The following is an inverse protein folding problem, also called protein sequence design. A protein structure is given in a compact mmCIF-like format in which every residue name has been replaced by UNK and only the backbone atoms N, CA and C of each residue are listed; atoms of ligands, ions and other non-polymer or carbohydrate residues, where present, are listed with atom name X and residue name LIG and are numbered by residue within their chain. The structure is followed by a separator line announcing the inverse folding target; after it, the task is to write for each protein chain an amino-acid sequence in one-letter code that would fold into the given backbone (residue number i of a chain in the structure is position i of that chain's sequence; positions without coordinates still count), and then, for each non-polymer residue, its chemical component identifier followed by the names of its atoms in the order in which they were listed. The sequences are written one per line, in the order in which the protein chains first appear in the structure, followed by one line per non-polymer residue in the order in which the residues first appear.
data_IF_900723448373
#
_entry.id   IF_900723448373
#
_cell.length_a   1.000
_cell.length_b   1.000
_cell.length_c   1.000
_cell.angle_alpha   90.00
_cell.angle_beta   90.00
_cell.angle_gamma   90.00
#
_symmetry.space_group_name_H-M   'P 1'
#
loop_
_entity.id
_entity.type
_entity.pdbx_description
1 polymer ?
#
# COMPACT_ATOMS: atom_id res chain seq x y z
N UNK A 1 -0.47 2.79 -21.72
CA UNK A 1 -1.57 3.22 -21.10
C UNK A 1 -2.38 2.23 -20.91
N UNK A 2 -2.62 1.67 -22.25
CA UNK A 2 -3.79 0.11 -22.57
C UNK A 2 -3.50 -0.90 -21.06
N UNK A 3 -1.92 -0.90 -21.18
CA UNK A 3 -1.76 -2.71 -20.24
C UNK A 3 -2.01 -1.99 -18.63
N UNK A 4 -1.29 -0.66 -18.23
CA UNK A 4 -1.49 -0.52 -16.95
C UNK A 4 -3.64 -0.46 -16.42
N UNK A 5 -4.29 -0.25 -17.14
CA UNK A 5 -6.10 -0.24 -16.84
C UNK A 5 -6.27 -2.09 -16.66
N UNK A 6 -5.58 -2.62 -17.74
CA UNK A 6 -5.67 -4.20 -17.72
C UNK A 6 -5.39 -4.85 -15.72
N UNK A 7 -4.24 -4.30 -15.96
CA UNK A 7 -3.94 -4.81 -14.20
C UNK A 7 -4.29 -4.35 -13.17
N UNK A 8 -4.93 -2.67 -13.22
CA UNK A 8 -5.68 -2.27 -12.02
C UNK A 8 -7.25 -3.05 -12.14
N UNK A 9 -7.47 -3.07 -13.77
CA UNK A 9 -8.98 -3.86 -13.78
C UNK A 9 -9.15 -5.46 -13.13
N UNK A 10 -8.13 -5.98 -13.49
CA UNK A 10 -7.53 -7.47 -12.64
C UNK A 10 -7.44 -7.22 -11.34
N UNK A 11 -6.97 -6.28 -10.55
CA UNK A 11 -6.47 -6.56 -9.06
C UNK A 11 -8.36 -5.86 -8.43
N UNK A 12 -8.93 -5.42 -8.79
CA UNK A 12 -10.76 -4.87 -9.25
C UNK A 12 -11.24 -6.22 -9.38
N UNK A 13 -11.15 -7.15 -10.58
CA UNK A 13 -11.87 -7.99 -10.56
C UNK A 13 -11.63 -9.01 -9.48
N UNK A 14 -10.80 -9.58 -8.37
CA UNK A 14 -10.39 -10.26 -7.64
C UNK A 14 -10.93 -9.38 -6.44
N UNK A 15 -11.58 -8.54 -6.19
CA UNK A 15 -12.75 -7.70 -5.30
C UNK A 15 -14.01 -8.33 -5.16
N UNK A 16 -14.17 -8.17 -6.86
CA UNK A 16 -15.73 -8.63 -6.70
C UNK A 16 -15.89 -9.93 -5.66
N UNK A 17 -16.89 -9.44 -4.79
CA UNK A 17 -17.39 -10.66 -3.68
C UNK A 17 -18.67 -11.15 -5.01
N UNK A 18 -18.36 -12.52 -4.86
CA UNK A 18 -19.68 -13.34 -5.59
C UNK A 18 -21.20 -13.17 -4.59
N UNK A 19 -22.27 -12.03 -5.10
CA UNK A 19 -23.30 -12.47 -4.72
C UNK A 19 -23.57 -13.78 -4.64
N UNK A 20 -24.14 -14.32 -3.45
CA UNK A 20 -24.54 -15.91 -3.20
C UNK A 20 -25.85 -15.84 -3.84
N UNK A 21 -25.93 -16.93 -4.60
CA UNK A 21 -27.10 -16.76 -5.73
C UNK A 21 -27.51 -17.79 -4.55
N UNK A 22 -29.57 -17.44 -4.85
CA UNK A 22 -30.42 -17.46 -3.72
C UNK A 22 -30.66 -19.56 -3.39
N UNK A 23 -29.50 -19.84 -3.69
CA UNK A 23 -29.44 -21.45 -3.89
C UNK A 23 -28.04 -21.82 -3.08
N UNK A 24 -27.21 -21.10 -2.84
CA UNK A 24 -26.37 -21.23 -2.31
C UNK A 24 -26.43 -22.05 -0.11
N UNK A 25 -25.90 -23.32 -0.45
CA UNK A 25 -26.01 -23.66 0.96
C UNK A 25 -24.70 -23.12 1.85
N UNK A 26 -24.87 -22.96 3.22
CA UNK A 26 -24.01 -22.23 4.22
C UNK A 26 -24.24 -23.28 4.76
N UNK A 27 -22.80 -24.28 5.03
CA UNK A 27 -22.60 -25.99 5.69
C UNK A 27 -21.60 -24.96 7.10
N UNK A 28 -21.74 -25.10 8.15
CA UNK A 28 -21.57 -24.48 9.28
C UNK A 28 -21.19 -25.79 10.21
N UNK A 29 -19.83 -26.29 10.17
CA UNK A 29 -19.25 -27.35 10.83
C UNK A 29 -18.92 -27.12 12.22
N UNK A 30 -20.11 -27.72 13.20
CA UNK A 30 -19.60 -27.83 14.98
C UNK A 30 -19.59 -26.21 15.03
N UNK A 31 -20.83 -25.15 14.68
CA UNK A 31 -20.58 -24.07 15.47
C UNK A 31 -20.80 -24.01 17.01
N UNK A 32 -20.48 -22.87 17.00
CA UNK A 32 -19.98 -22.50 18.77
C UNK A 32 -21.22 -22.00 19.71
N UNK A 33 -22.43 -21.17 18.80
CA UNK A 33 -23.88 -21.06 19.38
C UNK A 33 -24.48 -20.95 18.27
N UNK A 34 -25.67 -21.63 18.30
CA UNK A 34 -26.62 -21.50 17.87
C UNK A 34 -28.39 -21.16 18.33
N UNK A 35 -28.88 -19.85 17.91
CA UNK A 35 -30.09 -19.46 18.55
C UNK A 35 -31.01 -19.74 17.53
N UNK A 36 -32.22 -20.33 18.18
CA UNK A 36 -33.48 -20.66 17.06
C UNK A 36 -34.69 -19.78 18.14
N UNK A 37 -35.17 -18.98 17.69
CA UNK A 37 -36.03 -17.70 18.26
C UNK A 37 -37.26 -18.18 17.36
N UNK A 38 -38.45 -19.02 17.76
CA UNK A 38 -39.65 -19.39 16.75
C UNK A 38 -40.64 -18.57 17.80
N UNK A 39 -41.36 -17.55 17.25
CA UNK A 39 -42.70 -16.90 17.71
C UNK A 39 -43.90 -17.33 16.54
N UNK A 40 -44.77 -17.16 16.82
CA UNK A 40 -46.55 -17.37 15.78
C UNK A 40 -46.03 -16.52 14.39
N UNK A 41 -45.25 -15.61 14.06
CA UNK A 41 -45.05 -14.96 12.97
C UNK A 41 -43.65 -14.62 12.55
N UNK A 42 -42.88 -14.98 13.54
CA UNK A 42 -41.16 -14.79 13.19
C UNK A 42 -40.67 -16.01 13.80
N UNK A 43 -39.77 -16.38 12.60
CA UNK A 43 -38.44 -17.74 13.29
C UNK A 43 -37.33 -16.48 12.84
N UNK A 44 -35.98 -16.96 13.78
CA UNK A 44 -34.72 -16.59 13.51
C UNK A 44 -34.39 -17.70 13.68
N UNK A 45 -33.32 -17.30 12.78
CA UNK A 45 -32.09 -18.33 12.92
C UNK A 45 -30.50 -17.29 13.16
N UNK A 46 -30.12 -17.70 14.17
CA UNK A 46 -28.76 -17.07 14.64
C UNK A 46 -27.40 -18.48 15.04
N UNK A 47 -26.52 -17.98 14.00
CA UNK A 47 -25.27 -19.27 13.96
C UNK A 47 -24.07 -18.25 14.24
N UNK A 48 -23.42 -18.51 14.82
CA UNK A 48 -22.13 -18.11 15.12
C UNK A 48 -21.06 -19.20 15.17
N UNK A 49 -20.24 -18.94 14.40
CA UNK A 49 -18.73 -19.49 13.76
C UNK A 49 -18.10 -20.52 14.83
N UNK A 50 -17.39 -21.28 14.46
CA UNK A 50 -16.24 -22.15 15.81
C UNK A 50 -15.49 -21.28 16.21
N UNK A 51 -14.45 -21.87 17.30
CA UNK A 51 -13.59 -21.22 18.03
C UNK A 51 -12.46 -20.52 17.16
N UNK A 52 -12.43 -21.02 15.98
CA UNK A 52 -11.12 -20.48 15.02
C UNK A 52 -11.53 -19.28 14.00
N UNK A 53 -13.16 -19.28 13.79
CA UNK A 53 -14.03 -18.23 13.40
C UNK A 53 -14.48 -17.14 13.81
N UNK A 54 -14.54 -16.11 14.39
CA UNK A 54 -15.53 -15.80 16.13
C UNK A 54 -16.24 -15.13 14.98
N UNK A 55 -15.42 -14.31 14.37
CA UNK A 55 -16.36 -13.29 12.97
C UNK A 55 -17.23 -13.69 12.56
N UNK A 56 -17.62 -14.93 11.67
CA UNK A 56 -18.46 -15.21 11.56
C UNK A 56 -19.60 -15.42 12.08
N UNK A 57 -20.92 -14.53 12.05
CA UNK A 57 -22.29 -14.74 12.19
C UNK A 57 -23.52 -14.33 11.17
N UNK A 58 -24.39 -15.66 11.00
CA UNK A 58 -25.07 -15.66 10.18
C UNK A 58 -26.70 -15.58 10.54
N UNK A 59 -27.45 -14.40 10.03
CA UNK A 59 -28.72 -14.29 10.58
C UNK A 59 -29.86 -14.65 9.72
N UNK A 60 -30.86 -15.14 9.83
CA UNK A 60 -32.06 -15.89 8.83
C UNK A 60 -33.53 -15.43 9.71
N UNK A 61 -33.83 -14.24 9.07
CA UNK A 61 -34.89 -13.83 9.62
C UNK A 61 -36.27 -14.81 8.88
N UNK A 62 -37.35 -15.08 9.12
CA UNK A 62 -38.38 -15.20 8.49
C UNK A 62 -39.67 -14.85 8.83
N UNK A 63 -40.13 -14.23 8.12
CA UNK A 63 -41.22 -12.96 9.21
C UNK A 63 -42.83 -13.68 8.19
N UNK A 64 -43.73 -13.72 8.85
CA UNK A 64 -44.89 -14.20 8.16
C UNK A 64 -45.89 -12.47 8.01
N UNK A 65 -45.66 -12.05 6.98
CA UNK A 65 -46.33 -10.52 6.57
C UNK A 65 -47.48 -10.82 5.50
N UNK A 66 -49.10 -10.52 5.53
CA UNK A 66 -49.87 -10.45 4.98
C UNK A 66 -50.24 -12.25 3.99
N UNK A 67 -49.89 -13.04 5.49
CA UNK A 67 -49.98 -14.55 4.67
C UNK A 67 -48.60 -14.77 3.99
N UNK A 68 -47.63 -13.83 3.46
CA UNK A 68 -46.56 -14.27 2.29
C UNK A 68 -45.39 -14.71 3.88
N UNK A 69 -44.47 -15.63 3.48
CA UNK A 69 -43.34 -15.73 4.13
C UNK A 69 -42.02 -14.96 3.50
N UNK A 70 -41.60 -13.82 4.36
CA UNK A 70 -40.42 -12.94 4.00
C UNK A 70 -39.86 -13.60 4.35
N UNK A 71 -37.99 -14.22 3.78
CA UNK A 71 -37.41 -14.16 4.10
C UNK A 71 -36.07 -13.08 3.97
N UNK A 72 -35.42 -13.05 5.03
CA UNK A 72 -34.08 -11.88 5.14
C UNK A 72 -32.73 -13.21 5.58
N UNK A 73 -31.95 -12.86 5.03
CA UNK A 73 -30.87 -13.99 5.45
C UNK A 73 -29.62 -12.64 5.22
N UNK A 74 -29.07 -12.73 6.25
CA UNK A 74 -27.65 -11.49 6.48
C UNK A 74 -25.91 -12.64 6.91
N UNK A 75 -25.17 -12.53 6.31
CA UNK A 75 -23.71 -13.38 6.28
C UNK A 75 -23.17 -12.13 7.15
N UNK A 76 -22.30 -11.96 8.28
CA UNK A 76 -21.62 -11.03 8.61
C UNK A 76 -20.17 -12.19 8.90
N UNK A 77 -19.61 -11.79 7.45
CA UNK A 77 -18.02 -12.77 7.56
C UNK A 77 -17.09 -11.52 7.29
N UNK A 78 -17.22 -10.93 8.94
CA UNK A 78 -15.92 -9.72 9.08
C UNK A 78 -14.12 -10.35 8.29
N UNK A 79 -14.41 -10.66 7.41
CA UNK A 79 -12.62 -11.18 6.76
C UNK A 79 -12.46 -9.57 5.88
N UNK A 80 -13.42 -8.31 5.73
CA UNK A 80 -12.18 -7.32 5.67
C UNK A 80 -12.50 -6.35 6.55
N UNK A 81 -11.65 -6.15 7.52
CA UNK A 81 -11.94 -4.87 8.51
C UNK A 81 -10.83 -3.46 7.42
N UNK A 82 -11.27 -2.57 7.20
CA UNK A 82 -10.65 -1.13 7.35
C UNK A 82 -10.55 -0.88 8.53
N UNK A 83 -9.21 -0.60 8.61
CA UNK A 83 -8.37 -0.31 9.71
C UNK A 83 -7.56 0.44 9.04
N UNK A 84 -7.75 2.11 9.36
CA UNK A 84 -6.84 3.26 9.51
C UNK A 84 -5.79 2.98 10.53
N UNK A 85 -4.41 2.39 10.13
CA UNK A 85 -3.80 2.71 11.30
C UNK A 85 -3.90 3.57 12.32
N UNK A 86 -3.75 3.73 13.89
CA UNK A 86 -3.91 4.53 13.97
C UNK A 86 -5.31 4.94 15.43
N UNK A 87 -6.31 4.52 14.61
CA UNK A 87 -7.86 4.58 15.09
C UNK A 87 -8.02 3.08 15.21
N UNK A 88 -7.36 2.08 15.12
CA UNK A 88 -7.90 0.98 16.25
C UNK A 88 -8.76 0.68 16.93
N UNK A 89 -10.15 0.15 16.90
CA UNK A 89 -10.90 -0.31 17.98
C UNK A 89 -10.16 -0.82 19.55
N UNK A 90 -9.85 -0.63 20.67
CA UNK A 90 -9.72 -1.15 21.66
C UNK A 90 -10.56 -2.98 21.30
N UNK A 91 -9.83 -3.32 21.87
CA UNK A 91 -10.53 -4.76 22.22
C UNK A 91 -10.86 -5.63 21.54
N UNK A 92 -10.99 -5.89 20.00
CA UNK A 92 -10.94 -6.63 19.01
C UNK A 92 -9.87 -7.75 19.19
N UNK A 93 -10.38 -9.23 19.28
CA UNK A 93 -9.22 -10.43 19.01
C UNK A 93 -9.05 -10.39 18.03
N UNK A 94 -7.77 -10.29 17.92
CA UNK A 94 -7.05 -10.87 16.56
C UNK A 94 -7.66 -11.96 15.85
N UNK A 95 -8.10 -12.07 14.85
CA UNK A 95 -8.19 -12.90 13.60
C UNK A 95 -7.51 -13.88 12.82
N UNK A 96 -6.78 -14.85 12.70
CA UNK A 96 -6.34 -15.59 12.70
C UNK A 96 -5.25 -15.09 10.96
N UNK A 97 -6.22 -14.75 10.16
CA UNK A 97 -6.22 -14.27 9.08
C UNK A 97 -6.99 -13.06 8.66
N UNK A 98 -6.20 -11.77 8.37
CA UNK A 98 -6.94 -9.68 8.40
C UNK A 98 -6.09 -9.23 6.90
N UNK A 99 -7.52 -9.01 6.43
CA UNK A 99 -6.85 -7.76 5.25
C UNK A 99 -7.13 -6.86 5.63
N UNK A 100 -6.33 -5.84 5.30
CA UNK A 100 -6.24 -4.51 5.64
C UNK A 100 -5.13 -3.40 4.30
N UNK A 101 -5.74 -2.55 4.39
CA UNK A 101 -5.38 -1.50 3.58
C UNK A 101 -4.50 -0.26 4.45
N UNK A 102 -3.15 -0.10 4.09
CA UNK A 102 -2.33 1.19 3.91
C UNK A 102 -2.06 2.09 3.44
N UNK A 103 -2.19 3.25 3.60
CA UNK A 103 -1.74 4.54 3.09
C UNK A 103 -0.49 5.34 4.11
N UNK A 104 0.89 5.62 3.08
CA UNK A 104 1.85 6.10 4.08
C UNK A 104 2.53 7.35 2.79
N UNK A 105 2.77 8.33 4.04
CA UNK A 105 3.42 9.70 3.09
C UNK A 105 5.00 9.66 3.74
N UNK A 106 6.08 10.33 2.97
CA UNK A 106 7.11 10.22 3.12
C UNK A 106 7.98 10.87 2.53
N UNK A 107 9.30 10.81 3.01
CA UNK A 107 10.50 11.67 2.02
C UNK A 107 11.25 10.57 1.63
N UNK A 108 12.03 10.77 0.28
CA UNK A 108 13.27 10.31 -0.29
C UNK A 108 14.37 11.01 0.15
N UNK A 109 15.31 10.44 0.43
CA UNK A 109 16.56 11.00 0.30
C UNK A 109 17.81 9.66 -0.64
N UNK A 110 18.53 10.42 -1.48
CA UNK A 110 19.76 9.81 -1.82
C UNK A 110 20.98 9.54 -1.10
N UNK A 111 21.01 8.37 -1.66
CA UNK A 111 22.64 7.48 -0.99
C UNK A 111 23.50 7.43 -2.22
N UNK A 112 24.75 8.01 -2.44
CA UNK A 112 26.32 7.41 -2.92
C UNK A 112 25.69 8.10 -4.58
N UNK A 113 25.19 9.79 -4.02
CA UNK A 113 25.06 10.42 -5.57
C UNK A 113 26.89 10.69 -5.69
N UNK A 114 27.14 11.41 -7.19
CA UNK A 114 28.48 11.72 -7.56
C UNK A 114 28.56 12.95 -6.58
N UNK A 115 29.49 13.23 -6.44
CA UNK A 115 30.08 14.76 -5.90
C UNK A 115 29.43 15.59 -6.29
N UNK A 116 28.88 16.64 -5.81
CA UNK A 116 28.35 17.96 -5.85
C UNK A 116 26.96 17.71 -6.15
N UNK A 117 26.18 16.78 -6.71
CA UNK A 117 25.19 16.47 -6.64
C UNK A 117 24.57 15.70 -5.34
N UNK A 118 23.33 16.13 -4.99
CA UNK A 118 22.67 16.23 -3.83
C UNK A 118 21.04 16.19 -4.12
N UNK A 119 20.35 14.94 -3.46
CA UNK A 119 18.84 15.59 -3.10
C UNK A 119 18.25 15.94 -2.06
N UNK A 120 17.00 16.87 -2.24
CA UNK A 120 16.65 17.68 -1.10
C UNK A 120 15.74 16.73 -0.33
N UNK A 121 15.88 16.17 0.84
CA UNK A 121 15.06 15.29 1.42
C UNK A 121 13.49 15.56 1.68
N UNK A 122 13.35 16.64 2.15
CA UNK A 122 12.37 17.73 2.77
C UNK A 122 11.27 18.04 1.32
N UNK A 123 11.97 18.17 0.22
CA UNK A 123 11.31 18.26 -0.82
C UNK A 123 11.01 17.13 -1.84
N UNK A 124 12.09 16.08 -2.15
CA UNK A 124 11.81 14.72 -2.54
C UNK A 124 10.87 13.99 -1.26
N UNK A 125 9.31 13.90 -1.65
CA UNK A 125 8.19 13.13 -1.32
C UNK A 125 7.84 11.75 -1.86
N UNK A 126 7.31 10.75 -0.90
CA UNK A 126 6.82 9.62 -1.23
C UNK A 126 5.41 9.54 -0.80
N UNK A 127 4.83 8.97 -1.60
CA UNK A 127 3.32 8.79 -1.52
C UNK A 127 3.36 6.49 -1.53
N UNK A 128 2.58 6.39 -0.46
CA UNK A 128 2.81 5.19 -0.47
C UNK A 128 1.80 4.22 -0.38
N UNK A 129 0.60 4.02 -1.18
CA UNK A 129 -0.56 3.31 -0.74
C UNK A 129 -0.47 1.88 -0.69
N UNK A 130 -0.70 0.97 -0.12
CA UNK A 130 -0.67 -0.49 -0.32
C UNK A 130 -2.11 -1.01 -0.01
N UNK A 131 -2.59 -1.14 -1.22
CA UNK A 131 -4.05 -1.32 -1.56
C UNK A 131 -4.60 -2.66 -0.79
N UNK A 132 -3.82 -3.64 -0.82
CA UNK A 132 -4.23 -4.92 -0.16
C UNK A 132 -3.07 -5.21 0.82
N UNK A 133 -3.14 -6.19 2.08
CA UNK A 133 -2.51 -6.54 2.98
C UNK A 133 -2.88 -7.52 3.53
N UNK A 134 -2.94 -8.87 3.28
CA UNK A 134 -2.57 -9.87 4.07
C UNK A 134 -2.05 -10.53 4.94
N UNK A 135 -2.59 -10.58 6.14
CA UNK A 135 -1.46 -10.69 7.38
C UNK A 135 -1.62 -12.19 8.21
N UNK A 136 -1.40 -12.82 7.92
CA UNK A 136 -1.51 -14.59 8.97
C UNK A 136 -0.64 -14.28 10.21
N UNK A 137 -1.53 -15.42 10.95
CA UNK A 137 -0.82 -15.60 12.51
C UNK A 137 -0.65 -16.75 12.61
N UNK A 138 0.33 -17.82 11.94
CA UNK A 138 0.26 -19.28 12.05
C UNK A 138 0.22 -19.41 13.62
N UNK A 139 1.07 -19.03 15.06
CA UNK A 139 1.23 -19.41 15.89
C UNK A 139 0.12 -18.76 16.98
N UNK A 140 -1.03 -18.43 16.51
CA UNK A 140 -2.13 -17.36 17.84
C UNK A 140 -1.67 -16.26 18.64
N UNK A 141 -0.47 -15.83 18.34
CA UNK A 141 0.28 -15.01 19.18
C UNK A 141 0.55 -13.73 18.32
N UNK A 142 1.33 -13.07 19.33
CA UNK A 142 1.38 -11.33 18.72
C UNK A 142 2.46 -11.63 17.30
N UNK A 143 2.74 -12.26 16.60
CA UNK A 143 3.36 -12.20 15.49
C UNK A 143 3.03 -12.77 14.22
N UNK A 144 3.53 -12.12 13.35
CA UNK A 144 2.24 -12.21 12.08
C UNK A 144 3.44 -12.14 10.82
N UNK A 145 3.13 -12.64 9.69
CA UNK A 145 3.45 -12.61 8.21
C UNK A 145 2.63 -11.97 7.42
N UNK A 146 3.04 -10.75 6.85
CA UNK A 146 2.06 -10.22 5.68
C UNK A 146 2.60 -10.18 4.34
N UNK A 147 1.75 -10.53 3.52
CA UNK A 147 2.02 -10.08 2.18
C UNK A 147 1.14 -9.22 1.28
N UNK A 148 1.61 -7.84 0.67
CA UNK A 148 0.81 -6.94 0.26
C UNK A 148 0.74 -6.80 -0.86
N UNK A 149 -0.13 -5.57 -1.79
CA UNK A 149 0.34 -5.46 -3.04
C UNK A 149 -0.29 -3.71 -2.86
N UNK A 150 0.24 -3.25 -3.45
CA UNK A 150 0.65 -1.82 -3.00
C UNK A 150 0.90 -0.65 -4.37
N UNK A 151 1.23 0.49 -4.37
CA UNK A 151 1.44 1.57 -5.64
C UNK A 151 2.16 2.29 -4.86
N UNK A 152 3.21 3.43 -5.46
CA UNK A 152 4.29 3.85 -4.93
C UNK A 152 4.39 4.94 -5.28
N UNK A 153 4.59 6.07 -5.85
CA UNK A 153 5.11 7.15 -6.54
C UNK A 153 6.30 7.87 -5.50
N UNK A 154 7.26 7.75 -6.10
CA UNK A 154 8.61 8.46 -5.66
C UNK A 154 9.13 9.62 -6.52
N UNK A 155 9.23 10.87 -5.99
CA UNK A 155 10.07 11.69 -6.15
C UNK A 155 11.40 12.37 -5.65
N UNK A 156 12.15 12.19 -6.38
CA UNK A 156 13.53 12.78 -6.30
C UNK A 156 13.82 13.84 -6.82
N UNK A 157 13.60 15.02 -6.04
CA UNK A 157 14.44 16.79 -6.38
C UNK A 157 16.07 16.76 -5.98
N UNK A 158 16.57 17.20 -7.18
CA UNK A 158 17.53 17.80 -6.48
C UNK A 158 18.47 18.86 -5.80
N UNK A 159 19.33 19.22 -5.25
CA UNK A 159 19.45 20.65 -4.89
C UNK A 159 19.58 21.70 -6.14
N UNK A 160 19.30 23.19 -5.58
CA UNK A 160 19.22 23.84 -6.63
C UNK A 160 20.72 24.12 -7.76
N UNK A 161 21.72 23.43 -7.54
CA UNK A 161 23.17 24.08 -7.95
C UNK A 161 23.07 23.40 -9.55
N UNK A 162 22.35 21.44 -9.34
CA UNK A 162 22.86 20.86 -10.73
C UNK A 162 21.18 20.84 -11.23
N UNK A 163 20.90 19.96 -12.40
CA UNK A 163 19.90 19.85 -12.83
C UNK A 163 20.35 18.28 -13.81
N UNK A 164 19.11 17.47 -13.63
CA UNK A 164 19.03 16.40 -14.46
C UNK A 164 18.93 17.13 -15.82
N UNK A 165 19.37 16.18 -16.83
CA UNK A 165 19.28 16.62 -18.08
C UNK A 165 19.30 15.24 -18.86
N UNK A 166 18.07 14.93 -20.29
CA UNK A 166 18.46 13.58 -20.69
C UNK A 166 19.66 14.09 -21.87
N UNK A 167 20.60 13.21 -21.96
CA UNK A 167 21.46 13.24 -22.95
C UNK A 167 21.10 11.88 -23.57
N UNK A 168 20.92 11.53 -24.71
CA UNK A 168 20.16 10.95 -25.88
C UNK A 168 19.54 9.77 -24.97
N UNK A 169 19.73 8.91 -24.59
CA UNK A 169 18.95 7.59 -23.38
C UNK A 169 19.46 8.08 -22.00
N UNK A 170 20.20 8.52 -21.59
CA UNK A 170 20.88 8.60 -20.46
C UNK A 170 20.50 9.54 -20.00
N UNK A 171 20.03 9.63 -17.82
CA UNK A 171 20.46 11.06 -17.47
C UNK A 171 21.82 11.35 -17.29
N UNK A 172 22.04 12.65 -17.52
CA UNK A 172 23.47 13.44 -17.15
C UNK A 172 22.67 14.34 -16.07
N UNK A 173 24.17 15.02 -14.87
CA UNK A 173 23.90 16.17 -14.28
C UNK A 173 24.64 17.29 -15.10
N UNK A 174 23.84 17.95 -15.07
CA UNK A 174 24.59 19.53 -15.81
C UNK A 174 23.93 20.60 -14.48
N UNK A 175 25.00 21.75 -15.08
CA UNK A 175 24.58 22.73 -14.54
C UNK A 175 23.41 23.79 -15.44
N UNK A 176 22.66 24.51 -14.49
CA UNK A 176 21.92 25.23 -14.59
C UNK A 176 22.20 26.61 -16.43
N UNK A 177 21.69 27.02 -17.34
CA UNK A 177 22.14 28.02 -18.19
C UNK A 177 22.92 28.95 -17.30
N UNK A 178 23.67 29.32 -18.12
CA UNK A 178 24.49 30.99 -17.40
C UNK A 178 22.97 32.14 -17.44
N UNK A 179 22.83 32.55 -16.20
CA UNK A 179 22.10 33.92 -16.05
C UNK A 179 20.38 33.06 -15.97
N UNK A 180 20.41 31.98 -15.86
CA UNK A 180 19.05 31.48 -15.40
C UNK A 180 18.93 30.70 -13.69
N UNK A 181 17.61 31.26 -13.34
CA UNK A 181 16.95 31.37 -11.52
C UNK A 181 16.41 30.05 -11.74
N UNK A 182 16.92 28.63 -11.00
CA UNK A 182 16.28 27.56 -10.91
C UNK A 182 15.10 27.69 -10.16
N UNK A 183 14.09 26.74 -10.41
CA UNK A 183 13.16 26.37 -9.22
C UNK A 183 13.01 25.43 -9.10
N UNK A 184 13.56 23.84 -9.62
CA UNK A 184 13.64 22.59 -9.51
C UNK A 184 14.16 21.56 -11.16
N UNK A 185 15.02 20.62 -10.22
CA UNK A 185 15.14 19.64 -11.26
C UNK A 185 14.84 18.49 -10.30
N UNK A 186 13.79 17.22 -11.03
CA UNK A 186 13.36 15.92 -10.51
C UNK A 186 12.64 14.70 -11.07
N UNK A 187 13.55 13.46 -10.68
CA UNK A 187 13.02 12.18 -11.26
C UNK A 187 11.55 11.91 -10.52
N UNK A 188 10.78 11.27 -11.25
CA UNK A 188 9.78 10.96 -10.99
C UNK A 188 9.73 9.66 -10.87
N UNK A 189 9.55 8.35 -10.26
CA UNK A 189 8.87 6.80 -10.44
C UNK A 189 7.65 6.47 -10.05
N UNK A 190 6.97 5.86 -10.98
CA UNK A 190 6.07 4.90 -10.21
C UNK A 190 6.17 3.38 -10.17
N UNK A 191 5.94 3.01 -9.10
CA UNK A 191 5.94 1.55 -8.84
C UNK A 191 4.82 0.29 -8.74
N UNK A 192 4.32 -0.67 -9.29
CA UNK A 192 3.59 -1.63 -8.40
C UNK A 192 4.56 -2.65 -7.47
N UNK A 193 4.03 -2.54 -6.37
CA UNK A 193 5.12 -3.16 -5.23
C UNK A 193 4.46 -4.52 -4.54
N UNK A 194 5.43 -5.44 -4.13
CA UNK A 194 4.76 -6.03 -3.16
C UNK A 194 5.76 -6.55 -2.45
N UNK A 195 5.10 -5.96 -0.59
CA UNK A 195 5.55 -5.58 0.62
C UNK A 195 6.07 -7.20 0.86
N UNK A 196 6.44 -7.90 1.78
CA UNK A 196 6.71 -9.28 2.22
C UNK A 196 7.01 -8.65 3.80
N UNK A 197 6.70 -9.31 4.68
CA UNK A 197 7.00 -8.80 6.29
C UNK A 197 7.14 -9.78 6.93
N UNK A 198 7.85 -10.16 8.21
CA UNK A 198 7.75 -10.26 9.24
C UNK A 198 7.16 -9.80 10.28
N UNK A 199 6.17 -9.59 11.12
CA UNK A 199 6.12 -8.74 12.42
C UNK A 199 5.92 -8.84 13.85
N UNK A 200 5.74 -7.94 14.52
CA UNK A 200 5.20 -8.88 16.08
C UNK A 200 4.45 -7.32 16.47
N UNK A 201 3.26 -7.74 16.83
CA UNK A 201 2.35 -6.84 17.02
C UNK A 201 1.68 -6.65 19.11
N UNK A 202 2.21 -6.37 20.12
CA UNK A 202 2.28 -6.14 21.34
C UNK A 202 1.32 -4.98 21.60
N UNK A 203 0.56 -5.43 23.29
CA UNK A 203 -0.26 -3.85 23.43
C UNK A 203 0.27 -3.12 23.29
N UNK A 204 1.15 -2.32 23.18
CA UNK A 204 1.80 -0.98 23.27
C UNK A 204 2.33 -0.66 21.78
N UNK A 205 3.67 -1.71 21.90
CA UNK A 205 4.18 -1.07 20.25
C UNK A 205 4.47 -2.43 19.31
N UNK A 206 4.74 -2.34 18.18
CA UNK A 206 4.79 -3.38 17.79
C UNK A 206 6.06 -2.92 16.74
N UNK A 207 6.33 -3.82 15.73
CA UNK A 207 7.02 -3.98 14.37
C UNK A 207 7.00 -4.56 13.47
N UNK A 208 7.61 -4.85 12.43
CA UNK A 208 7.79 -5.37 10.83
C UNK A 208 9.08 -4.98 10.45
N UNK A 209 9.51 -6.17 9.60
CA UNK A 209 10.29 -6.13 8.79
C UNK A 209 10.25 -6.82 7.87
N UNK A 210 11.09 -6.58 6.22
CA UNK A 210 10.94 -7.54 5.47
C UNK A 210 11.06 -6.60 4.35
N UNK A 211 11.58 -7.74 2.77
CA UNK A 211 11.65 -7.16 1.57
C UNK A 211 10.57 -6.56 1.11
N UNK A 212 10.79 -5.18 0.26
CA UNK A 212 9.43 -4.66 -0.79
C UNK A 212 10.05 -4.68 -2.14
N UNK A 213 9.31 -5.39 -2.83
CA UNK A 213 10.01 -6.40 -4.31
C UNK A 213 9.16 -5.03 -5.02
N UNK A 214 9.74 -3.70 -6.04
CA UNK A 214 9.23 -3.00 -6.53
C UNK A 214 9.35 -3.02 -8.11
N UNK A 215 7.97 -3.00 -9.21
CA UNK A 215 7.92 -3.26 -10.03
C UNK A 215 7.92 -1.83 -11.03
N UNK A 216 8.87 -1.23 -11.12
CA UNK A 216 9.22 0.20 -11.66
C UNK A 216 8.41 0.53 -13.10
N UNK A 217 7.12 1.02 -12.94
CA UNK A 217 6.43 0.76 -14.29
C UNK A 217 6.62 1.93 -15.25
N UNK A 218 7.27 3.43 -14.72
CA UNK A 218 7.16 4.70 -15.04
C UNK A 218 8.38 5.47 -14.52
N UNK A 219 9.25 5.90 -15.14
CA UNK A 219 10.25 6.81 -15.03
C UNK A 219 9.72 8.57 -15.61
N UNK A 220 9.77 9.49 -15.14
CA UNK A 220 10.01 10.82 -15.72
C UNK A 220 11.35 12.04 -14.96
N UNK A 221 11.29 12.80 -15.98
CA UNK A 221 12.45 13.89 -15.45
C UNK A 221 11.25 15.20 -15.72
N UNK A 222 11.88 15.72 -14.77
CA UNK A 222 11.13 17.26 -14.99
C UNK A 222 12.04 18.63 -14.68
N UNK A 223 12.88 19.14 -15.63
CA UNK A 223 13.05 20.42 -14.97
C UNK A 223 12.37 21.66 -15.28
N UNK A 224 12.60 22.81 -14.03
CA UNK A 224 12.03 24.41 -14.58
C UNK A 224 12.89 25.30 -14.04
N UNK A 225 13.05 25.66 -14.69
CA UNK A 225 14.24 26.95 -14.44
C UNK A 225 13.51 28.60 -15.04
N UNK A 226 13.20 29.53 -14.93
CA UNK A 226 13.80 31.25 -15.31
C UNK A 226 14.84 31.10 -15.81
N UNK A 227 15.24 32.22 -17.33
CA UNK A 227 15.44 32.46 -18.18
C UNK A 227 15.04 33.56 -18.67
N UNK A 228 15.55 34.88 -18.72
CA UNK A 228 15.44 35.98 -19.60
C UNK A 228 13.66 36.63 -19.14
N UNK A 229 13.04 36.30 -18.55
CA UNK A 229 12.06 36.02 -17.64
C UNK A 229 10.71 35.29 -18.26
N UNK A 230 11.42 34.18 -18.52
CA UNK A 230 10.96 32.90 -19.42
C UNK A 230 10.70 32.35 -18.70
N UNK A 231 9.77 31.24 -17.80
CA UNK A 231 9.40 30.01 -17.54
C UNK A 231 9.67 28.91 -18.30
N UNK A 232 11.34 28.12 -18.64
CA UNK A 232 11.40 27.08 -19.09
C UNK A 232 11.07 25.79 -18.55
N UNK A 233 10.19 25.03 -19.58
CA UNK A 233 10.22 23.65 -18.10
C UNK A 233 10.81 22.24 -19.08
N UNK A 234 11.46 21.75 -19.13
CA UNK A 234 12.06 20.66 -19.86
C UNK A 234 11.53 19.21 -19.07
N UNK A 235 10.48 18.59 -19.83
CA UNK A 235 9.90 17.17 -19.62
C UNK A 235 10.19 16.03 -20.38
N UNK A 236 10.69 15.34 -19.42
CA UNK A 236 11.13 13.63 -20.49
C UNK A 236 10.31 12.64 -19.95
N UNK A 237 9.91 11.57 -20.87
CA UNK A 237 8.99 10.62 -19.85
C UNK A 237 9.77 9.49 -20.26
N UNK A 238 10.70 9.09 -20.86
CA UNK A 238 11.85 8.09 -21.34
C UNK A 238 13.06 7.84 -20.08
N UNK A 239 12.63 7.92 -18.49
CA UNK A 239 13.72 7.98 -17.70
C UNK A 239 14.29 6.60 -18.10
N UNK A 240 15.33 5.79 -18.19
CA UNK A 240 15.66 4.24 -18.04
C UNK A 240 15.83 4.09 -16.35
N UNK A 241 14.76 4.15 -15.57
CA UNK A 241 14.63 3.30 -14.63
C UNK A 241 15.14 2.23 -14.78
N UNK A 242 15.97 1.42 -13.41
CA UNK A 242 16.00 -0.03 -12.92
C UNK A 242 14.32 -0.73 -12.76
N UNK A 243 14.09 -1.79 -13.79
CA UNK A 243 12.64 -2.08 -13.60
C UNK A 243 12.23 -2.37 -12.42
N UNK A 244 12.80 -4.15 -11.97
CA UNK A 244 12.97 -4.39 -10.47
C UNK A 244 14.32 -3.97 -9.54
N UNK A 245 13.54 -4.00 -8.44
CA UNK A 245 14.03 -3.28 -7.58
C UNK A 245 13.76 -4.21 -6.20
N UNK A 246 14.43 -4.20 -5.18
CA UNK A 246 13.97 -4.80 -3.80
C UNK A 246 14.65 -4.11 -2.45
N UNK A 247 13.47 -3.31 -2.12
CA UNK A 247 13.79 -2.54 -0.65
C UNK A 247 13.90 -3.58 0.70
N UNK A 248 14.64 -2.98 1.77
CA UNK A 248 14.56 -3.28 3.20
C UNK A 248 13.12 -2.23 3.56
N UNK A 249 12.29 -3.07 4.06
CA UNK A 249 11.52 -1.92 4.52
C UNK A 249 11.47 -2.43 6.16
N UNK A 250 11.55 -1.58 7.48
CA UNK A 250 11.10 -1.88 8.80
C UNK A 250 9.78 -0.32 8.85
N UNK A 251 8.59 -1.19 9.60
CA UNK A 251 8.06 -0.32 10.70
C UNK A 251 7.81 -0.19 11.97
N UNK A 252 7.69 0.62 12.39
CA UNK A 252 7.73 0.42 13.83
C UNK A 252 6.00 1.47 14.52
N UNK A 253 5.29 0.49 15.11
CA UNK A 253 3.90 0.89 15.46
C UNK A 253 3.80 1.14 16.98
N UNK A 254 3.32 2.34 17.61
CA UNK A 254 2.76 2.54 18.60
C UNK A 254 0.98 2.64 18.95
N UNK A 255 0.59 2.18 19.78
CA UNK A 255 -0.49 2.44 19.90
C UNK A 255 -1.31 4.23 20.17
N UNK A 256 -2.24 4.60 18.85
CA UNK A 256 -2.75 5.68 19.19
C UNK A 256 -1.48 6.84 18.19
N UNK A 257 -0.52 5.98 17.78
CA UNK A 257 0.17 6.50 16.72
C UNK A 257 0.36 6.37 15.35
N UNK A 258 0.27 6.77 14.54
CA UNK A 258 0.71 6.35 12.82
C UNK A 258 2.39 6.03 13.14
N UNK A 259 1.79 4.56 12.25
CA UNK A 259 3.29 3.70 12.08
C UNK A 259 4.16 4.61 11.62
N UNK A 260 5.58 4.40 11.88
CA UNK A 260 6.60 4.98 11.41
C UNK A 260 7.11 3.96 10.09
N UNK A 261 7.89 4.26 9.41
CA UNK A 261 7.89 3.90 8.24
C UNK A 261 9.73 3.54 7.75
N UNK A 262 10.44 2.80 7.43
CA UNK A 262 12.06 3.33 6.92
C UNK A 262 12.19 2.31 5.80
N UNK A 263 12.56 2.37 4.57
CA UNK A 263 12.61 2.19 3.38
C UNK A 263 14.18 2.26 2.67
N UNK A 264 14.83 1.15 3.15
CA UNK A 264 16.45 1.41 2.21
C UNK A 264 16.34 0.45 1.21
N UNK A 265 16.78 0.98 -0.04
CA UNK A 265 16.96 0.01 -1.54
C UNK A 265 18.39 0.35 -1.73
N UNK A 266 19.06 -0.86 -1.92
CA UNK A 266 20.64 -1.39 -2.14
C UNK A 266 21.00 -0.85 -3.83
N UNK A 267 19.95 -1.05 -4.45
CA UNK A 267 19.33 -0.80 -5.83
C UNK A 267 19.65 0.49 -6.46
N UNK A 268 20.27 0.76 -7.62
CA UNK A 268 20.63 1.80 -8.04
C UNK A 268 19.57 2.80 -8.76
N UNK A 269 18.73 3.43 -8.75
CA UNK A 269 17.27 4.04 -9.46
C UNK A 269 17.66 3.65 -10.98
N UNK A 270 18.76 4.32 -11.31
CA UNK A 270 18.87 4.48 -12.72
C UNK A 270 19.27 3.12 -12.91
N UNK A 271 19.33 2.56 -14.41
CA UNK A 271 19.59 1.06 -15.37
C UNK A 271 21.23 1.93 -15.34
N UNK A 272 21.83 0.63 -15.28
CA UNK A 272 23.39 0.68 -15.15
C UNK A 272 23.97 1.39 -16.68
N UNK A 273 24.38 2.11 -16.98
CA UNK A 273 25.09 2.89 -17.79
C UNK A 273 23.94 4.18 -18.25
N UNK A 274 22.82 4.42 -17.53
CA UNK A 274 22.04 5.13 -18.03
C UNK A 274 21.46 6.58 -16.98
N UNK A 275 22.97 6.87 -15.80
CA UNK A 275 22.33 7.62 -15.18
C UNK A 275 23.68 8.13 -13.74
N UNK A 276 23.58 8.79 -13.04
CA UNK A 276 24.56 8.59 -11.63
C UNK A 276 23.67 8.00 -11.24
N UNK A 277 24.98 6.79 -10.47
CA UNK A 277 24.47 5.78 -9.55
C UNK A 277 23.88 6.35 -8.29
N UNK A 278 22.81 6.02 -7.82
CA UNK A 278 22.49 6.19 -6.06
C UNK A 278 21.52 5.54 -6.13
N UNK A 279 21.45 5.72 -4.58
CA UNK A 279 20.42 4.35 -4.05
C UNK A 279 19.67 5.33 -2.82
N UNK A 280 18.69 4.84 -2.71
CA UNK A 280 17.42 5.37 -2.32
C UNK A 280 17.06 4.71 -0.53
N UNK A 281 16.62 5.68 0.30
CA UNK A 281 16.28 5.80 1.33
C UNK A 281 15.59 6.54 1.79
N UNK A 282 14.38 6.34 1.90
CA UNK A 282 12.58 6.87 2.72
C UNK A 282 12.46 6.32 3.95
N UNK A 283 11.76 7.50 4.24
CA UNK A 283 11.06 7.45 5.30
C UNK A 283 9.57 8.27 6.20
N UNK A 284 9.11 7.50 7.13
CA UNK A 284 7.43 8.54 6.73
C UNK A 284 6.73 8.04 7.77
N UNK A 285 5.14 8.22 8.13
CA UNK A 285 4.52 7.82 8.16
C UNK A 285 3.29 7.12 7.43
N UNK A 286 3.30 5.83 8.24
CA UNK A 286 1.96 5.08 7.86
C UNK A 286 1.16 4.75 8.35
N UNK A 287 -0.83 4.54 7.40
CA UNK A 287 -1.57 5.03 8.25
C UNK A 287 -2.74 4.07 7.83
#
# INVERSE_FOLDING_TARGET
MKKIFVCVALAFSMAAKATPSDNDTVVVERPRKVIIITGDSVQSVEVWGKEGNRTFHYVSNIQLVDSNYVSTSAINDDTWSFSIAGFRKPGRKKSRTECSTHFAVGFNNAVGMPTGADIQPFKSWELWWIVTDWTYRPWRNNHFLSMGLGLDWRNYRMTDDLRFVKDNRSVALDNYPAGSSPQFSRIKVFSVNLPIRYGYEGKWFGFSLGPVINFNTYGSLKTRYEKDGHQLKDVDKDVRITPVTVDFMGTFSIRGVPDFYFKYSPCNLLRDGYGPKFRTLSFGLMF
#
